data_IF_959846941140
#
_entry.id   IF_959846941140
#
_cell.length_a   1.000
_cell.length_b   1.000
_cell.length_c   1.000
_cell.angle_alpha   90.00
_cell.angle_beta   90.00
_cell.angle_gamma   90.00
#
_symmetry.space_group_name_H-M   'P 1'
#
loop_
_entity.id
_entity.type
_entity.pdbx_description
1 polymer ?
#
# COMPACT_ATOMS: atom_id res chain seq x y z
N UNK A 1 23.84 11.31 2.26
CA UNK A 1 22.78 11.01 3.25
C UNK A 1 21.82 10.33 2.07
N UNK A 2 20.93 9.19 2.65
CA UNK A 2 19.94 8.74 2.15
C UNK A 2 18.51 9.42 1.98
N UNK A 3 17.96 9.60 1.11
CA UNK A 3 17.05 10.23 0.12
C UNK A 3 15.64 9.77 0.90
N UNK A 4 14.76 9.86 1.67
CA UNK A 4 13.55 9.81 2.02
C UNK A 4 12.39 10.40 1.22
N UNK A 5 11.62 10.00 0.46
CA UNK A 5 10.60 10.55 0.06
C UNK A 5 9.41 9.73 0.84
N UNK A 6 8.19 11.33 0.59
CA UNK A 6 6.69 10.68 1.58
C UNK A 6 5.59 11.46 0.81
N UNK A 7 4.96 9.95 0.16
CA UNK A 7 3.80 10.32 -0.89
C UNK A 7 2.33 10.99 0.05
N UNK A 8 2.03 12.12 -0.47
CA UNK A 8 0.95 12.42 -0.07
C UNK A 8 0.08 12.17 -1.19
N UNK A 9 -1.08 11.69 -0.69
CA UNK A 9 -2.18 11.40 -1.55
C UNK A 9 -3.87 11.68 -0.93
N UNK A 10 -5.12 11.84 -1.65
CA UNK A 10 -6.23 11.49 -0.90
C UNK A 10 -6.59 9.94 -1.60
N UNK A 11 -6.40 9.18 -1.22
CA UNK A 11 -7.21 7.75 -1.42
C UNK A 11 -8.48 7.84 -1.92
N UNK A 12 -8.85 7.66 -3.28
CA UNK A 12 -10.30 7.08 -3.63
C UNK A 12 -11.10 5.65 -3.19
N UNK A 13 -11.82 5.70 -3.69
CA UNK A 13 -12.67 4.43 -3.14
C UNK A 13 -12.58 2.93 -4.46
N UNK A 14 -12.03 3.86 -5.20
CA UNK A 14 -11.12 2.97 -6.75
C UNK A 14 -10.26 2.06 -6.04
N UNK A 15 -10.11 0.81 -5.85
CA UNK A 15 -8.39 -0.04 -5.36
C UNK A 15 -7.70 0.16 -6.34
N UNK A 16 -7.91 -0.02 -7.75
CA UNK A 16 -7.11 0.12 -9.27
C UNK A 16 -6.85 1.50 -8.84
N UNK A 17 -7.36 2.74 -8.69
CA UNK A 17 -6.57 3.94 -8.82
C UNK A 17 -5.61 4.29 -7.93
N UNK A 18 -6.15 3.83 -6.63
CA UNK A 18 -4.82 3.72 -5.20
C UNK A 18 -3.84 2.93 -5.40
N UNK A 19 -3.97 1.55 -6.47
CA UNK A 19 -2.57 0.99 -6.88
C UNK A 19 -1.80 1.93 -7.90
N UNK A 20 -2.55 2.51 -8.81
CA UNK A 20 -1.63 3.46 -9.83
C UNK A 20 -0.88 4.41 -9.28
N UNK A 21 -1.39 4.83 -7.96
CA UNK A 21 -1.23 5.98 -7.05
C UNK A 21 -0.04 5.62 -7.08
N UNK A 22 -0.11 4.36 -5.94
CA UNK A 22 0.43 3.96 -5.77
C UNK A 22 2.15 3.97 -6.42
N UNK A 23 1.76 2.69 -7.61
CA UNK A 23 3.00 2.60 -7.98
C UNK A 23 4.04 3.33 -8.92
N UNK A 24 3.18 4.75 -9.46
CA UNK A 24 3.67 5.90 -10.14
C UNK A 24 4.68 6.59 -9.00
N UNK A 25 4.46 6.72 -7.87
CA UNK A 25 5.24 7.21 -6.58
C UNK A 25 5.84 6.86 -6.08
N UNK A 26 6.13 5.07 -6.28
CA UNK A 26 7.54 4.09 -5.92
C UNK A 26 8.80 4.48 -6.97
N UNK A 27 7.95 4.97 -8.37
CA UNK A 27 8.36 4.82 -9.63
C UNK A 27 9.84 6.25 -9.59
N UNK A 28 8.74 7.70 -9.44
CA UNK A 28 8.71 8.69 -9.10
C UNK A 28 9.72 8.97 -7.90
N UNK A 29 9.54 8.54 -6.64
CA UNK A 29 11.09 8.17 -6.06
C UNK A 29 12.12 7.81 -6.19
N UNK A 30 12.09 6.71 -6.66
CA UNK A 30 13.28 5.95 -7.27
C UNK A 30 14.09 7.07 -8.46
N UNK A 31 12.91 7.17 -8.99
CA UNK A 31 14.33 8.51 -10.20
C UNK A 31 14.69 9.61 -9.78
N UNK A 32 13.95 10.04 -8.55
CA UNK A 32 14.68 11.19 -7.84
C UNK A 32 15.80 10.97 -6.25
N UNK A 33 16.18 9.41 -6.92
CA UNK A 33 17.16 9.05 -6.03
C UNK A 33 16.58 8.78 -4.93
N UNK A 34 15.30 8.12 -4.11
CA UNK A 34 15.20 7.95 -2.87
C UNK A 34 15.54 6.38 -2.45
N UNK A 35 16.05 5.99 -1.08
CA UNK A 35 16.06 4.84 -1.12
C UNK A 35 14.78 4.36 -0.23
N UNK A 36 13.89 5.22 0.05
CA UNK A 36 13.14 4.31 0.66
C UNK A 36 11.49 5.61 0.70
N UNK A 37 10.44 5.39 0.56
CA UNK A 37 9.10 5.86 0.35
C UNK A 37 8.15 5.57 1.55
N UNK A 38 7.69 6.71 1.99
CA UNK A 38 6.06 6.46 3.05
C UNK A 38 5.29 6.57 2.31
N UNK A 39 4.16 5.59 2.42
CA UNK A 39 2.41 6.00 1.91
C UNK A 39 2.14 6.45 3.01
N UNK A 40 0.64 7.11 2.64
CA UNK A 40 0.02 7.52 3.62
C UNK A 40 -0.88 6.22 3.99
N UNK A 41 -1.96 6.32 5.25
CA UNK A 41 -2.72 5.58 5.51
C UNK A 41 -3.94 5.03 4.54
N UNK A 42 -3.76 3.97 3.93
CA UNK A 42 -4.28 3.51 2.57
C UNK A 42 -6.00 2.75 2.66
N UNK A 43 -6.51 3.29 4.01
CA UNK A 43 -8.00 2.08 4.91
C UNK A 43 -8.62 2.52 3.83
N UNK A 44 -8.51 3.36 2.65
CA UNK A 44 -9.07 3.29 2.09
C UNK A 44 -10.36 3.84 1.20
N UNK A 45 -10.72 3.27 2.09
CA UNK A 45 -12.23 3.39 2.19
C UNK A 45 -12.71 4.33 2.79
N UNK A 46 -12.57 5.49 2.67
CA UNK A 46 -13.33 6.67 2.52
C UNK A 46 -14.56 6.39 2.16
N UNK A 47 -15.29 5.30 2.06
CA UNK A 47 -16.38 5.33 1.29
C UNK A 47 -16.73 4.41 2.52
N UNK A 48 -18.15 5.57 2.92
CA UNK A 48 -18.97 5.09 3.80
C UNK A 48 -19.87 4.64 3.79
N UNK A 49 -20.07 3.66 2.87
CA UNK A 49 -21.28 2.42 2.29
C UNK A 49 -20.42 1.25 2.65
N UNK A 50 -20.82 0.62 4.09
CA UNK A 50 -20.12 -0.58 4.44
C UNK A 50 -20.45 -1.42 2.85
N UNK A 51 -21.34 -1.83 2.49
CA UNK A 51 -21.84 -2.85 1.51
C UNK A 51 -20.80 -2.76 0.24
N UNK A 52 -20.93 -1.05 -0.20
CA UNK A 52 -20.06 -0.59 -1.07
C UNK A 52 -18.49 -0.80 -0.92
N UNK A 53 -18.08 -0.65 0.36
CA UNK A 53 -16.35 -0.89 0.45
C UNK A 53 -16.15 -2.52 0.87
N UNK A 54 -17.14 -3.18 1.25
CA UNK A 54 -17.22 -4.66 1.51
C UNK A 54 -16.91 -5.49 -0.14
N UNK A 55 -16.87 -4.77 -0.87
CA UNK A 55 -16.54 -5.13 -2.55
C UNK A 55 -15.16 -5.18 -2.97
N UNK A 56 -14.73 -3.99 -1.74
CA UNK A 56 -12.98 -3.79 -2.54
C UNK A 56 -12.20 -3.95 -1.59
N UNK A 57 -12.61 -5.08 -0.53
CA UNK A 57 -12.15 -5.32 0.66
C UNK A 57 -12.12 -6.77 0.68
N UNK A 58 -9.91 -7.67 0.31
CA UNK A 58 -10.21 -8.44 -0.66
C UNK A 58 -8.93 -9.14 0.75
N UNK A 59 -8.66 -10.51 0.64
CA UNK A 59 -7.58 -11.21 1.07
C UNK A 59 -6.33 -10.29 0.97
N UNK A 60 -5.17 -10.25 1.44
CA UNK A 60 -3.98 -9.61 1.12
C UNK A 60 -3.58 -10.19 0.01
N UNK A 61 -3.84 -11.36 -0.31
CA UNK A 61 -2.70 -11.86 -1.39
C UNK A 61 -4.12 -11.24 -2.49
N UNK A 62 -5.07 -10.81 -2.71
CA UNK A 62 -5.50 -9.99 -3.72
C UNK A 62 -5.65 -9.23 -3.91
N UNK A 63 -5.07 -8.10 -3.43
CA UNK A 63 -5.24 -6.82 -3.15
C UNK A 63 -4.05 -5.87 -4.20
N UNK A 64 -5.10 -4.87 -4.96
CA UNK A 64 -4.26 -4.97 -5.94
C UNK A 64 -3.16 -3.55 -5.79
N UNK A 65 -3.78 -2.84 -4.46
CA UNK A 65 -2.40 -2.19 -4.20
C UNK A 65 -1.01 -2.67 -3.48
N UNK A 66 -1.15 -3.58 -3.10
CA UNK A 66 -0.30 -4.69 -2.79
C UNK A 66 0.36 -5.00 -3.24
N UNK A 67 0.19 -5.70 -4.35
CA UNK A 67 0.50 -6.55 -5.43
C UNK A 67 1.62 -5.28 -6.26
N UNK A 68 0.62 -4.39 -6.78
CA UNK A 68 1.62 -3.41 -7.13
C UNK A 68 2.82 -2.24 -6.97
N UNK A 69 2.53 -2.65 -5.26
CA UNK A 69 3.59 -1.99 -4.54
C UNK A 69 4.81 -2.65 -4.61
N UNK A 70 4.61 -3.88 -4.69
CA UNK A 70 5.68 -5.34 -4.41
C UNK A 70 6.28 -5.35 -5.72
N UNK A 71 5.60 -5.79 -6.84
CA UNK A 71 6.08 -5.33 -8.33
C UNK A 71 6.30 -3.92 -8.53
N UNK A 72 6.10 -2.63 -8.23
CA UNK A 72 7.12 -1.83 -8.65
C UNK A 72 8.37 -1.47 -7.46
N UNK A 73 8.01 -1.78 -6.61
CA UNK A 73 9.38 -2.21 -5.44
C UNK A 73 10.39 -2.82 -5.65
N UNK A 74 10.25 -4.10 -6.37
CA UNK A 74 11.11 -5.10 -7.23
C UNK A 74 11.82 -4.32 -8.56
N UNK A 75 11.33 -3.31 -9.18
CA UNK A 75 11.38 -3.09 -10.27
C UNK A 75 12.74 -1.97 -9.89
N UNK A 76 12.20 -1.21 -8.83
CA UNK A 76 12.80 0.40 -8.27
C UNK A 76 14.11 -0.02 -7.72
N UNK A 77 14.18 -1.24 -6.68
CA UNK A 77 15.01 -1.48 -6.31
C UNK A 77 15.10 -0.44 -4.77
N UNK A 78 14.14 -0.08 -4.29
CA UNK A 78 14.28 0.92 -2.74
C UNK A 78 13.08 -0.04 -1.92
N UNK A 79 13.35 0.59 -0.57
CA UNK A 79 12.21 0.26 0.13
C UNK A 79 10.91 1.08 0.25
N UNK A 80 9.84 0.38 0.78
CA UNK A 80 8.72 1.26 0.54
C UNK A 80 7.85 0.52 2.02
N UNK A 81 7.51 1.77 2.65
CA UNK A 81 6.64 1.50 4.02
C UNK A 81 5.42 2.01 3.60
N UNK A 82 4.58 0.90 3.09
CA UNK A 82 2.86 1.06 2.67
C UNK A 82 2.36 1.69 3.89
N UNK A 83 1.56 2.74 3.95
CA UNK A 83 0.63 2.84 5.05
C UNK A 83 -0.92 2.10 5.31
N UNK A 84 -1.21 2.22 6.50
CA UNK A 84 -2.40 0.29 6.59
C UNK A 84 -3.07 0.72 5.49
N UNK A 85 -3.68 -0.94 4.90
CA UNK A 85 -4.23 -1.08 3.82
C UNK A 85 -5.65 -1.69 4.43
N UNK A 86 -6.73 -1.81 4.15
CA UNK A 86 -7.77 -2.59 3.96
C UNK A 86 -7.68 -4.23 4.32
N UNK A 87 -8.03 -5.01 4.45
CA UNK A 87 -7.28 -6.56 4.19
C UNK A 87 -8.22 -7.27 4.61
N UNK A 88 -8.82 -8.55 4.25
CA UNK A 88 -9.83 -9.20 4.90
C UNK A 88 -9.11 -10.73 5.40
N UNK A 89 -8.69 -10.52 6.34
CA UNK A 89 -8.27 -12.21 6.60
C UNK A 89 -9.26 -12.93 6.60
N UNK A 90 -8.32 -14.52 6.47
CA UNK A 90 -9.41 -15.57 6.03
C UNK A 90 -10.48 -16.17 7.03
N UNK A 91 -10.99 -15.73 8.41
CA UNK A 91 -11.64 -15.66 9.17
C UNK A 91 -13.18 -14.79 8.95
N UNK A 92 -12.59 -13.88 7.50
CA UNK A 92 -13.97 -12.60 7.24
C UNK A 92 -13.72 -11.49 8.20
N UNK A 93 -13.05 -11.19 8.85
CA UNK A 93 -12.63 -10.19 9.48
C UNK A 93 -11.54 -8.82 8.79
N UNK A 94 -11.96 -7.99 9.14
CA UNK A 94 -11.42 -6.74 8.06
C UNK A 94 -10.06 -6.41 9.14
N UNK A 95 -8.92 -5.98 8.79
CA UNK A 95 -7.98 -5.45 9.42
C UNK A 95 -7.27 -4.39 8.52
N UNK A 96 -6.62 -3.44 9.30
CA UNK A 96 -5.83 -1.83 8.84
C UNK A 96 -4.11 -3.02 8.96
N UNK A 97 -3.97 -3.38 7.71
CA UNK A 97 -2.70 -3.19 8.03
C UNK A 97 -1.24 -3.02 7.12
N UNK A 98 -0.48 -2.56 7.89
CA UNK A 98 1.02 -1.85 7.38
C UNK A 98 1.69 -2.67 6.67
N UNK A 99 2.52 -2.55 5.78
CA UNK A 99 3.49 -3.05 5.25
C UNK A 99 4.79 -2.40 5.06
N UNK A 100 6.02 -3.26 5.20
CA UNK A 100 6.93 -2.61 4.80
C UNK A 100 6.99 -3.56 3.77
N UNK A 101 8.09 -3.32 2.88
CA UNK A 101 8.54 -4.02 1.64
C UNK A 101 9.87 -3.67 1.10
N UNK A 102 10.56 -5.05 0.90
CA UNK A 102 12.31 -4.51 0.84
C UNK A 102 12.65 -4.63 -0.41
N UNK A 103 13.94 -3.91 -0.92
CA UNK A 103 14.02 -3.86 -2.74
C UNK A 103 14.00 -5.00 -3.23
N UNK A 104 13.30 -6.44 -3.29
CA UNK A 104 13.64 -7.23 -3.53
C UNK A 104 11.63 -7.52 -3.54
N UNK A 105 10.90 -6.60 -3.35
CA UNK A 105 9.56 -6.87 -3.61
C UNK A 105 9.10 -7.52 -2.47
N UNK A 106 10.19 -8.21 -1.51
CA UNK A 106 9.03 -9.11 -0.93
C UNK A 106 8.70 -8.06 0.67
N UNK A 107 7.57 -8.89 1.69
CA UNK A 107 7.10 -8.14 2.56
C UNK A 107 7.74 -8.90 3.79
N UNK A 108 8.40 -7.28 3.90
CA UNK A 108 9.54 -7.81 5.08
C UNK A 108 9.06 -7.38 6.81
N UNK A 109 7.96 -6.95 6.34
CA UNK A 109 7.13 -6.75 7.82
C UNK A 109 5.84 -6.53 8.05
N UNK A 110 4.85 -6.71 8.85
CA UNK A 110 3.27 -6.50 8.43
C UNK A 110 3.20 -5.98 10.09
N UNK A 111 2.08 -5.17 9.95
CA UNK A 111 1.68 -4.92 11.24
C UNK A 111 -0.06 -4.25 11.50
N UNK A 112 -0.46 -4.63 11.95
CA UNK A 112 -1.76 -4.40 12.06
C UNK A 112 -2.23 -3.42 13.13
N UNK A 113 -2.81 -2.44 12.68
CA UNK A 113 -2.92 -1.42 13.47
C UNK A 113 -4.41 -1.56 14.43
N UNK A 114 -4.37 -1.59 15.79
CA UNK A 114 -5.30 -1.43 16.94
C UNK A 114 -6.14 -0.77 17.32
N UNK A 115 -7.72 -0.54 17.20
CA UNK A 115 -8.44 0.07 16.89
C UNK A 115 -9.05 0.33 18.35
#
# INVERSE_FOLDING_TARGET
MPRIAILQMTSGIDPEDNATAIENAIVSAADNGAAMIFTPEMSGLLDRDRKRAAKSIVLESDTPALARARDATHRAGIWVSLGSLAVKSPNDRWANRAFVIDPNGDIAARYDKIH
#
